data_IF_590426295565
#
_entry.id   IF_590426295565
#
_cell.length_a   1.000
_cell.length_b   1.000
_cell.length_c   1.000
_cell.angle_alpha   90.00
_cell.angle_beta   90.00
_cell.angle_gamma   90.00
#
_symmetry.space_group_name_H-M   'P 1'
#
loop_
_entity.id
_entity.type
_entity.pdbx_description
1 polymer ?
#
# COMPACT_ATOMS: atom_id res chain seq x y z
N UNK A 1 -12.88 -12.21 14.77
CA UNK A 1 -12.91 -11.10 14.21
C UNK A 1 -13.17 -9.98 14.21
N UNK A 2 -12.35 -9.33 14.55
CA UNK A 2 -12.19 -7.53 15.43
C UNK A 2 -11.01 -6.86 14.98
N UNK A 3 -10.55 -6.62 13.30
CA UNK A 3 -9.48 -5.76 13.14
C UNK A 3 -9.75 -4.45 13.02
N UNK A 4 -10.98 -4.37 12.55
CA UNK A 4 -11.63 -2.52 12.06
C UNK A 4 -12.70 -2.10 13.32
N UNK A 5 -12.70 -1.13 13.28
CA UNK A 5 -12.75 -0.22 14.82
C UNK A 5 -13.67 0.63 13.80
N UNK A 6 -15.03 0.66 14.34
CA UNK A 6 -15.65 1.67 14.47
C UNK A 6 -15.92 2.77 15.17
N UNK A 7 -15.42 2.56 16.19
CA UNK A 7 -15.06 3.59 17.84
C UNK A 7 -13.88 4.97 17.60
N UNK A 8 -13.22 5.11 16.47
CA UNK A 8 -12.29 5.53 16.26
C UNK A 8 -10.87 5.81 17.03
N UNK A 9 -10.98 4.21 17.21
CA UNK A 9 -9.74 4.29 18.14
C UNK A 9 -8.56 3.36 17.27
N UNK A 10 -7.74 4.70 16.79
CA UNK A 10 -6.17 4.58 15.82
C UNK A 10 -5.41 3.38 16.72
N UNK A 11 -5.31 1.86 16.70
CA UNK A 11 -4.74 1.29 17.34
C UNK A 11 -3.38 0.92 16.67
N UNK A 12 -1.91 1.29 17.49
CA UNK A 12 -0.63 0.82 16.65
C UNK A 12 -0.79 -0.63 15.64
N UNK A 13 -0.12 -0.36 14.28
CA UNK A 13 -0.23 -1.60 13.91
C UNK A 13 0.98 -2.06 13.13
N UNK A 14 2.22 -1.81 13.76
CA UNK A 14 3.53 -2.20 12.76
C UNK A 14 3.67 -3.19 11.49
N UNK A 15 2.75 -3.84 11.57
CA UNK A 15 2.70 -4.59 10.21
C UNK A 15 1.66 -3.84 9.06
N UNK A 16 0.73 -3.31 9.58
CA UNK A 16 0.28 -2.54 8.30
C UNK A 16 0.94 -1.28 7.95
N UNK A 17 1.45 -0.85 9.41
CA UNK A 17 2.31 0.43 9.11
C UNK A 17 4.07 -0.02 7.88
N UNK A 18 4.28 -1.01 8.13
CA UNK A 18 5.45 -1.54 7.71
C UNK A 18 5.09 -1.69 6.21
N UNK A 19 3.66 -2.43 5.59
CA UNK A 19 3.47 -2.30 4.57
C UNK A 19 2.76 -1.12 3.72
N UNK A 20 2.47 0.07 4.70
CA UNK A 20 2.06 1.20 4.33
C UNK A 20 3.39 1.57 3.74
N UNK A 21 4.64 2.00 4.70
CA UNK A 21 5.99 2.26 4.91
C UNK A 21 6.62 1.75 3.10
N UNK A 22 6.16 0.59 2.88
CA UNK A 22 6.93 -0.03 1.34
C UNK A 22 6.12 0.26 -0.11
N UNK A 23 5.16 0.51 0.26
CA UNK A 23 4.40 1.26 -0.34
C UNK A 23 3.92 2.04 -0.98
N UNK A 24 4.37 3.24 0.09
CA UNK A 24 4.61 4.68 -0.61
C UNK A 24 6.70 4.97 -1.10
N UNK A 25 7.09 3.93 -0.73
CA UNK A 25 8.50 4.08 -1.27
C UNK A 25 8.90 3.57 -2.84
N UNK A 26 7.60 2.54 -2.87
CA UNK A 26 7.40 1.41 -4.21
C UNK A 26 6.90 2.74 -5.28
N UNK A 27 6.05 2.81 -4.95
CA UNK A 27 4.77 4.46 -5.85
C UNK A 27 5.53 5.88 -5.91
N UNK A 28 6.37 6.15 -4.64
CA UNK A 28 6.53 7.61 -5.35
C UNK A 28 8.49 8.20 -5.11
N UNK A 29 8.65 6.40 -4.42
CA UNK A 29 10.57 6.99 -4.87
C UNK A 29 11.00 7.16 -6.10
N UNK A 30 12.32 7.33 -5.87
CA UNK A 30 13.14 7.56 -7.67
C UNK A 30 13.26 6.37 -8.25
N UNK A 31 12.62 5.18 -7.91
CA UNK A 31 13.13 3.61 -8.26
C UNK A 31 12.70 3.85 -9.85
N UNK A 32 13.22 3.52 -11.02
CA UNK A 32 13.04 3.27 -12.31
C UNK A 32 11.90 2.31 -12.68
N UNK A 33 11.00 2.79 -13.31
CA UNK A 33 9.68 2.26 -13.25
C UNK A 33 9.45 0.59 -13.42
N UNK A 34 10.64 0.00 -14.63
CA UNK A 34 10.37 -1.41 -14.61
C UNK A 34 10.72 -2.36 -12.99
N UNK A 35 11.61 -1.24 -12.22
CA UNK A 35 11.77 -1.73 -10.70
C UNK A 35 10.49 -1.38 -9.87
N UNK A 36 9.83 -0.50 -10.04
CA UNK A 36 8.50 -0.29 -9.83
C UNK A 36 7.54 -1.59 -9.89
N UNK A 37 7.45 -2.00 -11.16
CA UNK A 37 6.67 -2.72 -11.31
C UNK A 37 7.19 -3.80 -10.86
N UNK A 38 8.27 -4.76 -11.11
CA UNK A 38 8.78 -6.09 -10.78
C UNK A 38 8.20 -5.99 -9.31
N UNK A 39 8.91 -4.28 -8.36
CA UNK A 39 8.01 -4.83 -6.39
C UNK A 39 6.85 -5.36 -6.62
N UNK A 40 5.90 -4.43 -7.51
CA UNK A 40 4.31 -5.25 -7.63
C UNK A 40 4.11 -6.54 -7.66
N UNK A 41 4.47 -6.66 -9.20
CA UNK A 41 4.42 -8.54 -9.00
C UNK A 41 4.90 -8.71 -8.29
N UNK A 42 6.06 -8.72 -7.57
CA UNK A 42 6.46 -9.43 -6.32
C UNK A 42 5.86 -9.03 -4.81
N UNK A 43 4.74 -8.26 -5.06
CA UNK A 43 4.15 -7.74 -3.56
C UNK A 43 3.95 -8.24 -2.79
N UNK A 44 3.90 -10.05 -2.62
CA UNK A 44 3.34 -10.89 -1.50
C UNK A 44 4.97 -11.03 -0.56
N UNK A 45 6.00 -10.69 -1.39
CA UNK A 45 7.37 -10.50 -0.43
C UNK A 45 7.44 -9.69 0.12
N UNK A 46 6.45 -8.42 0.19
CA UNK A 46 6.21 -7.41 0.84
C UNK A 46 6.84 -7.00 1.95
N UNK A 47 6.94 -6.40 3.50
CA UNK A 47 6.50 -6.96 4.37
C UNK A 47 4.94 -6.65 4.89
N UNK A 48 5.08 -8.11 5.72
CA UNK A 48 3.39 -8.21 6.15
C UNK A 48 2.44 -8.42 5.06
N UNK A 49 2.78 -8.32 3.87
CA UNK A 49 1.78 -8.69 2.30
C UNK A 49 0.56 -9.36 2.86
N UNK A 50 0.82 -10.45 3.39
CA UNK A 50 -0.49 -11.47 3.28
C UNK A 50 -1.33 -11.20 4.97
N UNK A 51 -0.95 -10.60 5.59
CA UNK A 51 -1.25 -9.80 6.74
C UNK A 51 -2.23 -8.80 6.18
N UNK A 52 -2.04 -7.73 5.22
CA UNK A 52 -2.64 -6.28 5.06
C UNK A 52 -3.36 -6.99 3.66
N UNK A 53 -3.20 -7.71 2.97
CA UNK A 53 -3.67 -7.95 1.72
C UNK A 53 -4.26 -9.89 1.86
N UNK A 54 -5.25 -10.93 2.22
CA UNK A 54 -4.92 -11.80 2.11
C UNK A 54 -4.74 -12.64 0.85
N UNK A 55 -5.75 -11.88 -0.26
CA UNK A 55 -5.42 -12.26 -1.54
C UNK A 55 -5.74 -10.91 -2.08
N UNK A 56 -5.31 -11.34 -3.62
CA UNK A 56 -4.68 -10.22 -4.68
C UNK A 56 -5.16 -9.53 -4.36
N UNK A 57 -7.19 -8.78 -4.36
CA UNK A 57 -7.97 -8.25 -5.23
C UNK A 57 -8.04 -6.65 -5.11
N UNK A 58 -7.27 -6.40 -3.35
CA UNK A 58 -7.81 -5.05 -3.20
C UNK A 58 -6.72 -3.99 -3.59
N UNK A 59 -5.43 -4.98 -4.12
CA UNK A 59 -4.12 -4.42 -4.19
C UNK A 59 -3.76 -4.15 -6.73
N UNK A 60 -4.83 -4.86 -7.08
CA UNK A 60 -5.17 -4.96 -8.24
C UNK A 60 -5.25 -3.51 -9.09
N UNK A 61 -5.80 -2.37 -8.50
CA UNK A 61 -6.29 -1.26 -8.68
C UNK A 61 -4.59 -0.78 -8.74
N UNK A 62 -4.01 -1.10 -8.00
CA UNK A 62 -2.71 -0.03 -8.21
C UNK A 62 -1.78 -0.54 -9.08
N UNK A 63 -1.65 -2.29 -9.17
CA UNK A 63 -1.02 -2.42 -10.95
C UNK A 63 -1.38 -2.00 -11.73
N UNK A 64 -2.93 -1.55 -12.35
CA UNK A 64 -3.51 -0.77 -13.31
C UNK A 64 -2.68 0.43 -13.58
N UNK A 65 -2.89 1.33 -12.53
CA UNK A 65 -2.09 2.70 -12.09
C UNK A 65 -0.94 2.56 -12.21
N UNK A 66 -0.11 1.55 -11.79
CA UNK A 66 1.44 1.85 -11.95
C UNK A 66 1.76 1.33 -13.54
N UNK A 67 1.25 0.62 -13.92
CA UNK A 67 1.46 -0.24 -15.24
C UNK A 67 1.36 1.12 -16.25
N UNK A 68 0.00 2.23 -16.21
CA UNK A 68 -0.25 3.22 -17.23
C UNK A 68 0.18 4.24 -16.98
N UNK A 69 1.13 4.80 -15.66
CA UNK A 69 1.65 6.11 -15.41
C UNK A 69 3.09 6.57 -15.88
N UNK A 70 3.72 5.56 -15.74
CA UNK A 70 5.49 5.46 -16.46
C UNK A 70 6.07 6.58 -15.53
N UNK A 71 5.62 7.21 -14.30
CA UNK A 71 5.96 8.35 -13.52
C UNK A 71 5.66 7.94 -12.04
N UNK A 72 6.60 8.49 -11.09
CA UNK A 72 5.73 8.55 -9.64
C UNK A 72 4.42 9.14 -9.33
N UNK A 73 4.30 8.40 -8.55
CA UNK A 73 2.79 8.85 -7.84
C UNK A 73 3.26 9.74 -6.49
N UNK A 74 2.09 10.67 -6.61
CA UNK A 74 1.89 11.77 -5.80
C UNK A 74 1.13 10.82 -4.17
N UNK A 75 2.10 11.23 -2.50
CA UNK A 75 1.20 10.61 -1.33
C UNK A 75 0.03 11.34 -1.59
N UNK A 76 -1.08 11.44 -1.41
CA UNK A 76 -2.29 12.23 -1.41
C UNK A 76 -3.24 11.84 0.05
N UNK A 77 -3.01 10.93 0.30
CA UNK A 77 -3.50 10.32 1.73
C UNK A 77 -2.62 9.55 2.53
N UNK A 78 -2.43 9.55 4.12
CA UNK A 78 -1.68 8.87 4.72
C UNK A 78 -1.93 8.75 6.38
N UNK A 79 -3.41 8.29 6.37
CA UNK A 79 -4.13 8.53 7.73
C UNK A 79 -4.83 7.13 8.33
N UNK A 80 -5.64 7.34 8.74
CA UNK A 80 -6.06 5.95 9.73
C UNK A 80 -7.66 6.54 8.69
N UNK A 81 -7.66 4.67 8.39
CA UNK A 81 -9.66 4.04 8.01
C UNK A 81 -10.06 3.40 8.99
N UNK A 82 -11.15 2.87 9.34
CA UNK A 82 -11.26 1.90 10.01
C UNK A 82 -10.62 1.70 11.50
N UNK A 83 -9.41 2.37 11.81
CA UNK A 83 -8.37 1.97 12.68
C UNK A 83 -7.60 1.36 12.24
N UNK A 84 -7.14 1.33 10.69
CA UNK A 84 -5.92 1.18 9.99
C UNK A 84 -5.47 2.23 9.37
N UNK A 85 -3.88 2.23 9.36
CA UNK A 85 -3.38 3.05 8.64
C UNK A 85 -3.60 2.88 7.32
N UNK A 86 -4.45 3.70 6.17
CA UNK A 86 -4.43 3.35 4.76
C UNK A 86 -3.64 4.36 4.08
N UNK A 87 -2.93 4.54 2.74
CA UNK A 87 -2.48 5.19 1.61
C UNK A 87 -3.20 5.52 0.64
N UNK A 88 -3.24 6.68 0.24
CA UNK A 88 -3.79 6.97 -1.57
C UNK A 88 -2.91 7.29 -2.13
N UNK A 89 -2.72 6.97 -3.40
CA UNK A 89 -1.57 7.62 -4.58
C UNK A 89 -2.48 8.54 -5.65
N UNK A 90 -1.73 9.54 -6.38
CA UNK A 90 -2.50 10.26 -7.02
C UNK A 90 -0.95 10.36 -8.61
N UNK A 91 -1.17 9.81 -9.64
CA UNK A 91 -0.78 9.91 -10.52
C UNK A 91 -0.93 10.75 -11.46
#
# INVERSE_FOLDING_TARGET
MGAFSWQGMNTPDRANDAFQDWLIDVCTGHTPQFEREQCLVDWDKAPSARYCHPREEHLLPLHVCIGMADRPAKLVFDDYILGKRAVAFLW
#
